data_IF_157993080457
#
_entry.id   IF_157993080457
#
_cell.length_a   1.000
_cell.length_b   1.000
_cell.length_c   1.000
_cell.angle_alpha   90.00
_cell.angle_beta   90.00
_cell.angle_gamma   90.00
#
_symmetry.space_group_name_H-M   'P 1'
#
loop_
_entity.id
_entity.type
_entity.pdbx_description
1 polymer ?
#
# COMPACT_ATOMS: atom_id res chain seq x y z
N UNK A 1 -1.35 22.22 5.22
CA UNK A 1 0.30 22.03 5.03
C UNK A 1 0.06 20.72 5.92
N UNK A 2 0.01 20.77 7.36
CA UNK A 2 -0.14 19.48 8.12
C UNK A 2 -0.73 17.78 7.88
N UNK A 3 -1.84 18.35 7.32
CA UNK A 3 -2.54 16.59 6.29
C UNK A 3 -1.88 16.59 5.44
N UNK A 4 -1.38 17.25 4.19
CA UNK A 4 -1.01 16.78 3.44
C UNK A 4 0.65 16.38 4.05
N UNK A 5 1.46 16.57 4.74
CA UNK A 5 2.76 15.65 5.00
C UNK A 5 2.14 15.18 5.69
N UNK A 6 1.22 14.80 6.64
CA UNK A 6 0.76 13.51 7.19
C UNK A 6 0.41 12.47 5.82
N UNK A 7 -0.41 12.49 5.11
CA UNK A 7 -0.71 11.75 3.84
C UNK A 7 0.65 11.61 3.15
N UNK A 8 1.71 12.65 2.98
CA UNK A 8 3.35 11.81 2.36
C UNK A 8 3.86 11.45 2.98
N UNK A 9 4.21 11.73 4.57
CA UNK A 9 4.42 10.45 5.23
C UNK A 9 3.96 8.93 5.55
N UNK A 10 3.04 8.88 5.53
CA UNK A 10 1.87 7.55 5.06
C UNK A 10 2.41 6.88 4.06
N UNK A 11 2.55 7.35 2.76
CA UNK A 11 2.32 6.59 1.56
C UNK A 11 4.13 6.51 1.39
N UNK A 12 4.71 7.05 2.53
CA UNK A 12 6.00 6.59 2.47
C UNK A 12 6.64 5.44 3.19
N UNK A 13 7.76 4.66 3.37
CA UNK A 13 8.02 3.39 4.25
C UNK A 13 7.74 2.09 3.02
N UNK A 14 8.17 1.13 4.37
CA UNK A 14 8.70 0.03 3.49
C UNK A 14 7.05 -0.82 4.26
N UNK A 15 6.56 -1.79 3.80
CA UNK A 15 5.29 -2.92 4.70
C UNK A 15 3.75 -1.92 4.64
N UNK A 16 3.85 -1.37 3.13
CA UNK A 16 2.25 -1.05 2.93
C UNK A 16 2.24 -2.01 2.26
N UNK A 17 0.55 -2.27 2.12
CA UNK A 17 -0.44 -3.18 1.33
C UNK A 17 -0.71 -1.99 0.29
N UNK A 18 -1.34 -2.32 -0.93
CA UNK A 18 -2.36 -1.19 -2.02
C UNK A 18 -3.56 -0.79 -0.70
N UNK A 19 -4.20 -1.80 -0.07
CA UNK A 19 -5.53 -1.02 0.60
C UNK A 19 -4.90 -0.34 1.75
N UNK A 20 -3.84 -0.44 2.22
CA UNK A 20 -3.84 0.97 3.40
C UNK A 20 -2.69 1.89 2.44
N UNK A 21 -2.37 1.88 1.56
CA UNK A 21 -2.46 3.26 0.24
C UNK A 21 -4.15 3.82 0.28
N UNK A 22 -4.62 3.08 -0.61
CA UNK A 22 -5.89 3.39 -0.65
C UNK A 22 -6.71 4.06 0.44
N UNK A 23 -7.13 3.46 1.43
CA UNK A 23 -7.50 3.88 2.56
C UNK A 23 -6.82 5.36 2.99
N UNK A 24 -5.33 5.32 3.16
CA UNK A 24 -4.97 6.95 3.46
C UNK A 24 -5.54 7.91 2.88
N UNK A 25 -5.38 7.57 0.90
CA UNK A 25 -5.69 8.30 0.14
C UNK A 25 -7.06 8.90 0.39
N UNK A 26 -8.08 7.93 0.49
CA UNK A 26 -9.67 7.99 0.71
C UNK A 26 -9.56 8.68 2.04
N UNK A 27 -9.30 8.64 3.30
CA UNK A 27 -8.96 9.15 3.65
C UNK A 27 -8.73 11.00 3.94
N UNK A 28 -7.92 10.91 3.42
CA UNK A 28 -7.19 12.37 3.05
C UNK A 28 -8.23 13.27 1.79
N UNK A 29 -8.53 13.03 0.95
CA UNK A 29 -9.87 13.29 -0.19
C UNK A 29 -11.13 13.66 0.96
N UNK A 30 -11.52 12.83 1.70
CA UNK A 30 -12.31 13.15 2.80
C UNK A 30 -12.52 14.57 3.48
N UNK A 31 -11.04 14.48 4.00
CA UNK A 31 -10.41 15.71 4.96
C UNK A 31 -10.47 16.60 4.03
N UNK A 32 -10.02 16.49 2.32
CA UNK A 32 -10.08 17.89 2.01
C UNK A 32 -11.47 18.28 1.40
N UNK A 33 -12.26 17.43 1.36
CA UNK A 33 -13.55 17.97 1.12
C UNK A 33 -14.42 18.60 2.18
N UNK A 34 -14.15 18.47 3.68
CA UNK A 34 -14.45 18.67 4.57
C UNK A 34 -14.06 20.32 4.75
N UNK A 35 -12.32 20.46 4.56
CA UNK A 35 -11.56 21.66 4.61
C UNK A 35 -12.29 22.42 3.52
N UNK A 36 -12.79 21.98 2.16
CA UNK A 36 -13.03 22.63 1.17
C UNK A 36 -14.39 23.53 1.47
N UNK A 37 -15.49 22.75 2.50
CA UNK A 37 -16.31 23.15 2.88
C UNK A 37 -16.47 24.26 4.33
N UNK A 38 -15.19 23.93 4.78
CA UNK A 38 -15.06 24.73 6.24
C UNK A 38 -14.29 26.30 5.55
N UNK A 39 -13.65 26.31 5.09
CA UNK A 39 -13.06 27.55 4.68
C UNK A 39 -14.33 28.82 3.91
N UNK A 40 -15.04 28.28 3.60
CA UNK A 40 -16.23 28.75 3.21
C UNK A 40 -17.18 29.16 4.61
N UNK A 41 -17.13 28.30 5.36
CA UNK A 41 -18.19 28.19 6.80
C UNK A 41 -17.14 29.16 7.81
N UNK A 42 -17.19 27.75 9.17
CA UNK A 42 -16.84 28.66 9.98
C UNK A 42 -15.69 28.72 10.34
N UNK A 43 -14.90 28.01 9.37
CA UNK A 43 -13.16 28.01 9.34
C UNK A 43 -12.41 27.70 10.83
N UNK A 44 -13.20 26.48 11.06
CA UNK A 44 -12.81 25.62 12.09
C UNK A 44 -11.18 24.84 12.26
N UNK A 45 -11.12 24.53 10.76
CA UNK A 45 -9.82 24.54 10.80
C UNK A 45 -8.74 25.56 10.31
N UNK A 46 -9.16 26.42 10.00
CA UNK A 46 -8.35 27.42 9.59
C UNK A 46 -8.60 28.32 10.73
N UNK A 47 -7.98 28.01 11.71
CA UNK A 47 -8.10 29.02 12.83
C UNK A 47 -7.62 30.55 13.36
N UNK A 48 -6.22 30.18 12.36
CA UNK A 48 -5.63 31.50 11.81
C UNK A 48 -6.13 32.52 11.01
N UNK A 49 -6.90 32.06 9.87
CA UNK A 49 -7.76 32.90 9.15
C UNK A 49 -8.95 33.11 9.80
N UNK A 50 -9.61 32.28 10.74
CA UNK A 50 -10.61 32.77 11.35
C UNK A 50 -10.68 33.93 11.91
N UNK A 51 -9.20 33.85 12.98
CA UNK A 51 -9.24 35.02 14.03
C UNK A 51 -8.75 36.21 13.08
N UNK A 52 -8.30 36.20 11.84
CA UNK A 52 -7.49 37.28 11.14
C UNK A 52 -9.15 37.65 10.43
N UNK A 53 -9.88 36.83 10.17
CA UNK A 53 -11.04 37.49 9.26
C UNK A 53 -12.25 38.57 10.03
N UNK A 54 -12.12 37.63 11.73
CA UNK A 54 -12.93 38.30 12.45
C UNK A 54 -12.50 39.56 13.16
N UNK A 55 -10.78 39.55 13.19
CA UNK A 55 -10.58 41.07 13.84
C UNK A 55 -10.51 42.05 13.22
N UNK A 56 -10.52 41.75 11.65
CA UNK A 56 -10.18 42.68 10.78
C UNK A 56 -11.59 43.05 10.15
N UNK A 57 -12.69 42.36 10.39
CA UNK A 57 -14.00 42.71 9.71
C UNK A 57 -13.65 41.76 7.81
N UNK A 58 -13.17 41.31 7.70
CA UNK A 58 -12.19 40.87 6.42
C UNK A 58 -13.05 39.23 5.61
N UNK A 59 -13.14 39.00 4.77
CA UNK A 59 -13.76 37.78 4.42
C UNK A 59 -12.14 37.33 3.98
N UNK A 60 -11.85 35.96 3.76
CA UNK A 60 -10.97 35.29 2.99
C UNK A 60 -10.91 35.87 1.58
N UNK A 61 -9.12 35.90 1.63
CA UNK A 61 -8.68 35.77 0.22
C UNK A 61 -9.27 34.64 -1.06
N UNK A 62 -10.36 35.59 -2.05
CA UNK A 62 -10.40 34.39 -3.43
C UNK A 62 -9.54 33.39 -3.33
N UNK A 63 -8.15 33.68 -3.71
CA UNK A 63 -7.28 32.40 -3.64
C UNK A 63 -7.16 31.35 -2.95
N UNK A 64 -7.51 31.84 -1.44
CA UNK A 64 -7.23 30.80 -0.56
C UNK A 64 -8.30 29.77 -0.15
N UNK A 65 -9.57 30.17 -1.14
CA UNK A 65 -10.74 29.29 -1.22
C UNK A 65 -10.19 28.41 -2.77
N UNK A 66 -10.16 28.78 -4.12
CA UNK A 66 -9.55 28.02 -5.02
C UNK A 66 -8.84 27.19 -5.15
N UNK A 67 -7.52 27.78 -3.61
CA UNK A 67 -6.12 27.02 -3.76
C UNK A 67 -6.62 25.05 -3.10
N UNK A 68 -7.87 25.76 -1.86
CA UNK A 68 -8.38 24.27 -1.41
C UNK A 68 -9.78 23.85 -2.13
N UNK A 69 -9.69 24.03 -2.98
CA UNK A 69 -10.90 23.70 -4.25
C UNK A 69 -10.19 23.14 -5.10
N UNK A 70 -9.14 23.54 -5.79
CA UNK A 70 -8.19 22.74 -7.05
C UNK A 70 -7.13 22.12 -6.39
N UNK A 71 -6.86 21.45 -4.78
CA UNK A 71 -6.36 20.65 -4.12
C UNK A 71 -7.63 19.57 -4.19
N UNK A 72 -8.72 20.00 -3.88
CA UNK A 72 -9.39 18.58 -3.96
C UNK A 72 -10.20 18.04 -5.00
N UNK A 73 -9.99 19.01 -5.82
CA UNK A 73 -9.79 18.34 -7.89
C UNK A 73 -8.81 17.79 -7.81
N UNK A 74 -7.17 17.82 -7.89
CA UNK A 74 -6.55 17.39 -8.64
C UNK A 74 -6.63 16.15 -7.72
N UNK A 75 -6.91 15.65 -6.45
CA UNK A 75 -6.69 14.64 -5.90
C UNK A 75 -7.71 13.96 -6.26
N UNK A 76 -8.99 14.45 -6.48
CA UNK A 76 -10.46 13.88 -7.58
C UNK A 76 -9.76 13.13 -8.68
N UNK A 77 -9.39 14.11 -9.82
CA UNK A 77 -8.89 13.39 -11.15
C UNK A 77 -7.44 12.77 -10.93
N UNK A 78 -6.47 12.34 -10.20
CA UNK A 78 -5.84 11.47 -10.37
C UNK A 78 -6.18 10.03 -9.71
N UNK A 79 -6.85 10.12 -8.58
CA UNK A 79 -7.53 8.87 -8.35
C UNK A 79 -9.17 8.51 -8.58
N UNK A 80 -9.25 9.07 -9.65
CA UNK A 80 -10.76 8.96 -10.34
C UNK A 80 -9.97 8.66 -11.77
N UNK A 81 -9.33 8.68 -12.26
CA UNK A 81 -8.64 8.48 -13.59
C UNK A 81 -7.91 7.17 -13.50
N UNK A 82 -7.45 6.73 -12.91
CA UNK A 82 -6.17 5.07 -12.78
C UNK A 82 -7.41 4.18 -12.50
N UNK A 83 -7.03 2.59 -12.80
CA UNK A 83 -7.65 1.46 -12.94
C UNK A 83 -7.47 1.44 -11.80
N UNK A 84 -9.30 1.86 -10.62
CA UNK A 84 -10.02 1.00 -9.53
C UNK A 84 -9.73 0.25 -8.93
N UNK A 85 -9.41 -0.31 -8.31
CA UNK A 85 -9.41 -1.63 -7.25
C UNK A 85 -10.90 -0.87 -6.94
N UNK A 86 -12.06 -1.93 -6.79
CA UNK A 86 -13.02 -1.84 -5.45
C UNK A 86 -12.47 -1.81 -4.32
N UNK A 87 -13.67 -1.40 -3.79
CA UNK A 87 -13.73 -1.38 -2.52
C UNK A 87 -13.60 -2.78 -1.90
N UNK A 88 -14.94 -3.39 -2.43
CA UNK A 88 -15.07 -5.12 -2.11
C UNK A 88 -13.28 -5.91 -2.94
N UNK A 89 -12.76 -5.52 -3.45
CA UNK A 89 -11.68 -6.16 -3.71
C UNK A 89 -10.46 -5.95 -2.64
N UNK A 90 -10.25 -5.00 -2.30
CA UNK A 90 -9.53 -3.75 -1.34
C UNK A 90 -10.18 -4.90 0.16
N UNK A 91 -11.56 -5.17 0.62
CA UNK A 91 -11.87 -5.23 1.94
C UNK A 91 -11.92 -6.83 1.37
N UNK A 92 -11.73 -7.48 0.69
CA UNK A 92 -11.60 -8.71 0.54
C UNK A 92 -10.06 -9.73 1.14
N UNK A 93 -8.91 -8.74 0.52
CA UNK A 93 -8.01 -9.32 1.16
C UNK A 93 -7.87 -9.15 2.74
N UNK A 94 -8.83 -7.58 3.60
CA UNK A 94 -8.49 -7.84 4.94
C UNK A 94 -9.41 -8.58 5.46
N UNK A 95 -10.45 -9.02 5.06
CA UNK A 95 -11.85 -9.34 5.69
C UNK A 95 -12.70 -10.34 4.59
N UNK A 96 -11.79 -11.17 4.01
CA UNK A 96 -12.13 -12.18 3.41
C UNK A 96 -14.28 -12.91 3.10
N UNK A 97 -14.55 -12.47 4.26
CA UNK A 97 -15.85 -13.27 5.21
C UNK A 97 -16.63 -12.20 4.86
N UNK A 98 -16.41 -10.94 4.51
CA UNK A 98 -17.74 -9.64 4.61
C UNK A 98 -17.96 -9.21 3.08
N UNK A 99 -17.17 -9.89 1.98
CA UNK A 99 -17.32 -9.59 0.67
C UNK A 99 -18.72 -10.49 -0.18
N UNK A 100 -19.49 -10.09 -0.76
CA UNK A 100 -20.10 -11.03 -1.51
C UNK A 100 -19.62 -12.12 -2.29
N UNK A 101 -20.09 -13.33 -2.83
CA UNK A 101 -19.67 -14.24 -3.87
C UNK A 101 -20.32 -13.60 -5.44
N UNK A 102 -21.41 -13.07 -5.58
CA UNK A 102 -21.97 -12.65 -6.73
C UNK A 102 -21.57 -11.07 -6.85
N UNK A 103 -20.74 -10.31 -5.86
CA UNK A 103 -20.31 -9.32 -6.39
C UNK A 103 -19.85 -8.70 -7.54
N UNK A 104 -19.58 -7.50 -7.61
CA UNK A 104 -19.03 -7.05 -9.18
C UNK A 104 -17.83 -6.89 -9.26
N UNK A 105 -16.99 -7.03 -8.04
CA UNK A 105 -15.47 -7.82 -7.42
C UNK A 105 -15.34 -8.79 -8.08
N UNK A 106 -15.96 -9.90 -8.06
CA UNK A 106 -15.31 -11.28 -8.54
C UNK A 106 -14.95 -11.03 -10.89
N UNK A 107 -16.02 -10.26 -11.07
CA UNK A 107 -15.64 -10.00 -12.11
C UNK A 107 -14.10 -9.19 -12.73
N UNK A 108 -14.09 -7.99 -11.95
CA UNK A 108 -12.52 -6.83 -12.08
C UNK A 108 -11.27 -8.04 -11.01
N UNK A 109 -12.06 -8.99 -10.29
CA UNK A 109 -10.62 -10.07 -9.89
C UNK A 109 -10.08 -10.49 -10.55
N UNK A 110 -11.14 -11.37 -11.61
CA UNK A 110 -10.51 -12.01 -13.23
C UNK A 110 -10.01 -11.01 -14.24
N UNK A 111 -10.20 -9.67 -14.20
CA UNK A 111 -9.21 -9.02 -14.74
C UNK A 111 -8.28 -8.79 -14.97
N UNK A 112 -8.11 -8.78 -13.21
CA UNK A 112 -7.10 -8.49 -12.51
C UNK A 112 -5.99 -9.48 -12.52
N UNK A 113 -6.45 -10.55 -12.27
CA UNK A 113 -5.39 -12.16 -12.50
C UNK A 113 -6.32 -12.90 -13.69
N UNK A 114 -6.19 -12.44 -14.65
CA UNK A 114 -6.52 -13.53 -15.65
C UNK A 114 -6.43 -14.94 -15.61
N UNK A 115 -5.63 -15.51 -14.80
CA UNK A 115 -5.30 -17.62 -14.65
C UNK A 115 -6.54 -17.96 -13.54
N UNK A 116 -7.42 -16.78 -12.70
CA UNK A 116 -8.24 -17.37 -12.02
C UNK A 116 -9.34 -18.23 -12.62
N UNK A 117 -10.79 -18.52 -12.13
CA UNK A 117 -11.56 -19.42 -12.80
C UNK A 117 -12.86 -18.36 -11.91
N UNK A 118 -13.57 -17.63 -12.39
CA UNK A 118 -14.47 -16.40 -11.95
C UNK A 118 -15.74 -17.46 -10.99
N UNK A 119 -15.99 -18.45 -12.20
CA UNK A 119 -17.38 -19.29 -11.15
C UNK A 119 -16.89 -19.89 -9.97
N UNK A 120 -15.31 -20.25 -10.08
CA UNK A 120 -14.80 -21.10 -9.17
C UNK A 120 -14.38 -20.18 -7.72
N UNK A 121 -14.06 -19.00 -8.02
CA UNK A 121 -13.54 -18.33 -7.33
C UNK A 121 -14.53 -18.08 -6.11
N UNK A 122 -16.07 -17.68 -7.02
CA UNK A 122 -17.46 -17.59 -6.49
C UNK A 122 -17.62 -18.55 -5.31
N UNK A 123 -17.39 -20.00 -6.01
CA UNK A 123 -17.53 -21.43 -5.02
C UNK A 123 -16.47 -21.49 -3.78
N UNK A 124 -15.09 -20.95 -3.95
CA UNK A 124 -14.87 -20.90 -2.78
C UNK A 124 -14.91 -19.87 -1.92
N UNK A 125 -14.94 -18.71 -2.02
CA UNK A 125 -15.80 -17.36 -1.73
C UNK A 125 -17.10 -18.02 -0.43
N UNK A 126 -18.02 -18.70 -1.35
CA UNK A 126 -18.90 -19.42 -0.45
C UNK A 126 -18.67 -20.49 1.02
N UNK A 127 -17.64 -21.19 0.35
CA UNK A 127 -17.00 -22.33 1.18
C UNK A 127 -16.06 -21.55 2.60
N UNK A 128 -15.30 -20.86 2.01
CA UNK A 128 -14.83 -20.31 2.96
C UNK A 128 -15.59 -19.57 4.01
N UNK A 129 -16.54 -19.25 3.27
CA UNK A 129 -17.57 -18.31 3.95
C UNK A 129 -18.68 -18.87 5.16
N UNK A 130 -18.57 -20.14 5.23
CA UNK A 130 -18.67 -21.48 5.73
C UNK A 130 -18.25 -22.16 6.70
N UNK A 131 -16.95 -22.06 6.98
CA UNK A 131 -15.97 -22.05 7.42
C UNK A 131 -15.32 -21.32 8.73
N UNK A 132 -16.19 -21.69 10.28
CA UNK A 132 -15.88 -21.58 11.39
C UNK A 132 -14.10 -21.66 11.64
N UNK A 133 -13.51 -22.93 11.58
CA UNK A 133 -12.05 -22.49 11.69
C UNK A 133 -11.47 -21.50 11.13
N UNK A 134 -11.68 -21.25 9.77
CA UNK A 134 -11.05 -20.35 9.16
C UNK A 134 -11.58 -18.84 9.47
N UNK A 135 -12.31 -18.61 9.98
CA UNK A 135 -12.42 -17.17 10.50
C UNK A 135 -12.37 -17.03 12.24
N UNK A 136 -11.86 -18.42 12.91
CA UNK A 136 -11.38 -18.03 14.03
C UNK A 136 -10.08 -17.64 13.45
N UNK A 137 -9.03 -18.81 13.01
CA UNK A 137 -7.85 -17.88 12.83
C UNK A 137 -7.74 -17.11 11.73
N UNK A 138 -8.49 -16.13 11.05
CA UNK A 138 -8.32 -15.06 10.79
C UNK A 138 -8.04 -13.88 11.77
N UNK A 139 -9.17 -13.95 12.97
CA UNK A 139 -9.40 -12.94 13.64
C UNK A 139 -7.87 -13.34 14.64
N UNK A 140 -7.20 -14.08 14.90
CA UNK A 140 -5.49 -14.07 15.30
C UNK A 140 -4.22 -13.81 14.80
N UNK A 141 -4.99 -13.77 13.25
CA UNK A 141 -3.32 -13.98 12.64
C UNK A 141 -2.90 -12.58 11.90
N UNK A 142 -1.83 -12.20 11.67
CA UNK A 142 -1.65 -10.85 10.22
C UNK A 142 -2.22 -11.52 9.44
N UNK A 143 -2.57 -10.56 8.62
CA UNK A 143 -3.31 -10.50 6.77
C UNK A 143 -2.43 -11.41 6.09
N UNK A 144 -1.10 -11.02 6.32
CA UNK A 144 -0.06 -11.94 5.11
C UNK A 144 -0.24 -13.31 5.58
N UNK A 145 -0.30 -13.93 7.29
CA UNK A 145 0.10 -14.97 7.43
C UNK A 145 -1.43 -16.03 7.14
N UNK A 146 -2.69 -15.03 7.42
CA UNK A 146 -3.56 -15.71 6.79
C UNK A 146 -3.01 -16.37 5.26
N UNK A 147 -3.35 -15.61 4.60
CA UNK A 147 -3.08 -16.10 3.31
C UNK A 147 -2.11 -17.17 2.97
N UNK A 148 -1.09 -16.83 3.72
CA UNK A 148 0.09 -17.67 3.41
C UNK A 148 0.30 -18.87 3.97
N UNK A 149 0.18 -18.96 5.17
CA UNK A 149 -0.09 -20.32 6.43
C UNK A 149 -1.20 -21.04 6.58
N UNK A 150 -2.63 -20.09 6.43
CA UNK A 150 -3.30 -20.70 7.26
C UNK A 150 -4.41 -21.46 5.72
N UNK A 151 -4.83 -20.23 5.06
CA UNK A 151 -5.15 -21.11 3.47
C UNK A 151 -4.91 -22.08 2.95
N UNK A 152 -6.15 -23.26 2.82
CA UNK A 152 -5.06 -24.13 2.01
C UNK A 152 -4.85 -24.00 0.28
N UNK A 153 -3.81 -23.73 0.02
CA UNK A 153 -3.99 -23.64 -1.62
C UNK A 153 -5.06 -24.71 -2.40
N UNK A 154 -4.79 -25.86 -2.13
CA UNK A 154 -5.26 -26.91 -2.64
C UNK A 154 -6.79 -26.71 -2.84
N UNK A 155 -7.58 -26.09 -2.20
CA UNK A 155 -9.05 -25.78 -1.77
C UNK A 155 -9.30 -24.12 -2.43
N UNK A 156 -8.48 -23.08 -1.84
CA UNK A 156 -8.99 -21.66 -2.25
C UNK A 156 -7.62 -21.20 -3.11
N UNK A 157 -7.39 -21.77 -4.32
CA UNK A 157 -6.60 -21.28 -5.14
C UNK A 157 -6.52 -19.75 -5.54
N UNK A 158 -7.97 -19.73 -6.20
CA UNK A 158 -7.80 -18.29 -7.10
C UNK A 158 -7.98 -17.25 -5.97
N UNK A 159 -9.01 -17.25 -4.51
CA UNK A 159 -8.94 -16.66 -3.71
C UNK A 159 -7.88 -15.87 -3.09
N UNK A 160 -6.31 -17.34 -2.77
CA UNK A 160 -5.50 -17.38 -2.77
C UNK A 160 -4.71 -16.69 -3.76
N UNK A 161 -5.01 -16.83 -5.32
CA UNK A 161 -3.94 -16.03 -6.04
C UNK A 161 -3.78 -14.31 -6.06
N UNK A 162 -5.29 -14.01 -5.80
CA UNK A 162 -5.96 -12.73 -5.74
C UNK A 162 -5.55 -11.63 -4.35
N UNK A 163 -5.42 -12.61 -3.59
CA UNK A 163 -4.61 -12.23 -1.85
C UNK A 163 -3.14 -11.76 -2.10
N UNK A 164 -2.47 -12.94 -2.74
CA UNK A 164 -1.08 -13.19 -2.89
C UNK A 164 -0.69 -11.55 -4.01
N UNK A 165 -1.53 -11.24 -4.93
CA UNK A 165 -0.75 -10.47 -6.13
C UNK A 165 -1.15 -9.28 -5.13
N UNK A 166 -2.36 -9.11 -4.66
CA UNK A 166 -2.78 -7.64 -3.76
C UNK A 166 -1.54 -7.36 -2.95
N UNK A 167 -1.20 -8.22 -1.92
CA UNK A 167 -0.63 -8.24 -0.49
C UNK A 167 1.06 -8.17 -1.46
N UNK A 168 1.39 -8.59 -2.39
CA UNK A 168 2.78 -8.28 -3.25
C UNK A 168 3.17 -7.03 -3.73
N UNK A 169 1.78 -6.98 -4.37
CA UNK A 169 1.82 -5.41 -5.31
C UNK A 169 2.88 -4.31 -4.68
N UNK A 170 3.47 -3.25 -5.02
CA UNK A 170 4.06 -2.46 -4.53
C UNK A 170 3.04 -1.28 -4.65
N UNK A 171 2.43 -0.94 -3.68
CA UNK A 171 1.88 0.31 -3.91
C UNK A 171 2.10 1.62 -3.67
N UNK A 172 3.46 1.89 -4.13
CA UNK A 172 4.10 3.38 -3.97
C UNK A 172 5.37 3.10 -4.66
N UNK A 173 6.01 3.97 -5.19
CA UNK A 173 7.63 4.03 -5.74
C UNK A 173 8.56 4.07 -4.87
N UNK A 174 8.37 4.17 -3.30
CA UNK A 174 9.15 4.16 -2.58
C UNK A 174 10.32 2.56 -2.36
N UNK A 175 9.61 1.83 -2.73
CA UNK A 175 10.60 0.53 -2.01
C UNK A 175 11.86 0.72 -4.18
N UNK A 176 11.47 1.01 -4.96
CA UNK A 176 12.36 1.43 -6.11
C UNK A 176 12.86 2.29 -5.80
N UNK A 177 12.86 3.81 -5.18
CA UNK A 177 13.52 4.82 -5.08
C UNK A 177 14.63 4.08 -4.09
N UNK A 178 14.04 3.66 -2.83
CA UNK A 178 14.55 3.17 -2.19
C UNK A 178 16.44 2.80 -2.45
N UNK A 179 15.83 1.48 -3.45
CA UNK A 179 16.48 0.66 -4.35
C UNK A 179 17.84 1.41 -5.16
N UNK A 180 17.41 2.36 -6.00
CA UNK A 180 18.10 2.94 -6.50
C UNK A 180 18.76 4.13 -5.60
N UNK A 181 18.33 4.99 -4.99
CA UNK A 181 19.50 5.60 -3.71
C UNK A 181 20.45 4.43 -3.27
N UNK A 182 20.31 3.29 -2.62
CA UNK A 182 21.21 2.29 -2.78
C UNK A 182 22.13 2.14 -3.70
N UNK A 183 21.71 1.55 -4.87
CA UNK A 183 22.72 1.54 -5.82
C UNK A 183 23.66 2.90 -6.06
N UNK A 184 22.99 4.07 -6.00
CA UNK A 184 23.97 5.02 -6.31
C UNK A 184 24.61 4.99 -5.25
N UNK A 185 24.75 5.18 -4.03
CA UNK A 185 25.75 4.79 -2.80
C UNK A 185 26.37 4.00 -3.09
N UNK A 186 26.53 2.53 -3.44
CA UNK A 186 27.55 1.45 -3.81
C UNK A 186 28.03 2.47 -4.95
N UNK A 187 27.55 2.36 -5.67
CA UNK A 187 28.29 2.57 -6.87
C UNK A 187 29.32 4.27 -6.96
N UNK A 188 28.89 5.06 -6.40
CA UNK A 188 29.77 5.99 -5.69
C UNK A 188 30.72 5.71 -4.44
N UNK A 189 31.10 4.68 -4.01
CA UNK A 189 31.68 3.69 -3.35
C UNK A 189 32.62 3.11 -4.25
N UNK A 190 32.37 2.06 -4.73
CA UNK A 190 33.11 1.58 -5.51
C UNK A 190 33.11 1.54 -6.92
N UNK A 191 33.49 3.29 -7.28
CA UNK A 191 33.11 3.59 -8.38
C UNK A 191 34.39 3.19 -9.78
N UNK A 192 35.49 2.38 -9.56
CA UNK A 192 36.37 1.78 -10.42
C UNK A 192 36.84 0.25 -10.49
N UNK A 193 35.40 -0.38 -9.69
CA UNK A 193 35.99 -1.82 -8.96
C UNK A 193 34.87 -2.68 -9.27
N UNK A 194 32.98 -2.36 -9.89
CA UNK A 194 32.02 -3.07 -9.78
C UNK A 194 32.12 -3.40 -10.91
N UNK A 195 31.59 -4.74 -11.22
CA UNK A 195 31.17 -5.58 -12.08
C UNK A 195 29.44 -5.43 -11.90
N UNK A 196 28.85 -5.66 -13.15
CA UNK A 196 27.26 -5.83 -12.87
C UNK A 196 26.60 -6.84 -11.56
N UNK A 197 27.19 -7.92 -11.92
CA UNK A 197 27.22 -8.94 -10.88
C UNK A 197 27.09 -8.40 -9.54
N UNK A 198 28.43 -8.22 -9.25
CA UNK A 198 28.48 -7.97 -8.15
C UNK A 198 28.11 -6.26 -7.38
N UNK A 199 27.36 -5.42 -8.25
CA UNK A 199 26.44 -4.45 -8.11
C UNK A 199 24.90 -5.42 -7.76
N UNK A 200 24.76 -5.95 -8.50
CA UNK A 200 23.35 -7.35 -7.97
C UNK A 200 23.48 -7.49 -6.60
N UNK A 201 24.50 -8.09 -6.56
CA UNK A 201 24.84 -8.73 -4.80
C UNK A 201 25.13 -7.82 -4.11
N UNK A 202 25.35 -6.93 -4.17
CA UNK A 202 25.31 -5.71 -3.16
C UNK A 202 24.13 -5.00 -2.78
N UNK A 203 23.22 -5.05 -4.12
CA UNK A 203 21.90 -4.11 -3.85
C UNK A 203 20.86 -5.43 -3.36
N UNK A 204 21.17 -6.83 -3.51
CA UNK A 204 20.10 -7.34 -2.95
C UNK A 204 20.63 -8.09 -1.32
N UNK A 205 22.15 -7.43 -1.11
CA UNK A 205 22.24 -7.35 0.26
C UNK A 205 21.57 -5.85 1.03
N UNK A 206 21.78 -5.04 0.35
CA UNK A 206 21.34 -3.35 0.91
C UNK A 206 19.77 -3.51 0.83
N UNK A 207 18.62 -4.55 -0.38
CA UNK A 207 17.32 -4.39 -0.26
C UNK A 207 16.72 -5.19 1.05
N UNK A 208 17.57 -6.52 1.12
CA UNK A 208 17.07 -7.38 2.12
C UNK A 208 16.88 -6.77 3.38
N UNK A 209 15.44 -7.49 4.01
CA UNK A 209 15.24 -7.51 5.38
C UNK A 209 16.26 -8.64 6.33
N UNK A 210 16.82 -9.58 5.74
CA UNK A 210 16.95 -10.79 5.83
C UNK A 210 18.81 -10.47 6.35
N UNK A 211 18.77 -11.38 8.20
CA UNK A 211 19.98 -11.09 8.90
C UNK A 211 20.68 -12.55 8.35
N UNK A 212 21.61 -12.66 7.76
CA UNK A 212 22.44 -13.98 7.29
C UNK A 212 22.91 -14.16 8.88
N UNK A 213 22.91 -15.19 8.74
CA UNK A 213 23.97 -16.00 10.03
C UNK A 213 25.54 -16.10 9.44
N UNK A 214 25.77 -14.97 9.53
CA UNK A 214 27.36 -14.77 9.48
C UNK A 214 28.34 -15.45 9.73
N UNK A 215 28.41 -16.36 11.62
CA UNK A 215 28.84 -16.96 12.27
C UNK A 215 28.74 -18.32 11.68
N UNK A 216 27.70 -18.87 11.42
CA UNK A 216 27.54 -20.44 10.81
C UNK A 216 28.03 -20.35 9.28
N UNK A 217 27.96 -19.27 8.40
CA UNK A 217 28.24 -19.18 7.17
C UNK A 217 29.78 -19.08 6.97
N UNK A 218 30.79 -18.56 8.10
CA UNK A 218 32.13 -18.16 8.46
C UNK A 218 32.42 -19.48 8.57
N UNK A 219 31.56 -20.34 9.79
CA UNK A 219 32.08 -21.77 10.26
C UNK A 219 31.73 -22.77 8.77
N UNK A 220 31.27 -22.61 8.00
CA UNK A 220 30.99 -23.82 6.89
C UNK A 220 32.00 -23.35 6.12
N UNK A 221 32.77 -22.10 6.20
CA UNK A 221 33.75 -22.25 5.03
C UNK A 221 35.08 -22.57 5.43
N UNK A 222 35.99 -23.60 4.65
CA UNK A 222 37.51 -23.90 4.97
C UNK A 222 37.93 -22.72 4.38
N UNK A 223 38.77 -21.88 5.63
CA UNK A 223 39.94 -21.16 5.40
C UNK A 223 40.70 -21.73 4.92
N UNK A 224 41.60 -21.47 3.17
CA UNK A 224 42.70 -21.62 2.92
C UNK A 224 43.55 -20.54 3.64
N UNK A 225 44.32 -20.47 4.86
CA UNK A 225 45.38 -19.66 5.17
C UNK A 225 46.52 -20.02 3.76
N UNK A 226 46.63 -19.50 2.82
CA UNK A 226 47.90 -19.48 1.91
C UNK A 226 49.18 -18.98 2.93
N UNK A 227 50.13 -19.77 2.20
CA UNK A 227 51.54 -19.34 3.43
C UNK A 227 52.34 -18.49 2.76
#
# INVERSE_FOLDING_TARGET
>A
MSHLNHLNLRLQGKNHTVADMYEAIEAFRSKLHLLERDIHGRKLHFPRLREHCEKNKMQEDPAMKDFVSRLAENFKEIFESSPKLSADILLFVRQPFSVSADGQWTAEAKKLVPSIDEASLQMEILEMGTSDLLKAQHKDALVSDFWINVVPQARFKNTRDIAMLLLTMFPSTYICESAFSSMNAIKSQDRNRLSDSHLGQCLRIATTEYKPDIRKVASSRRSHFSH
#
